data_IF_229847100825
#
_entry.id   IF_229847100825
#
_cell.length_a   1.000
_cell.length_b   1.000
_cell.length_c   1.000
_cell.angle_alpha   90.00
_cell.angle_beta   90.00
_cell.angle_gamma   90.00
#
_symmetry.space_group_name_H-M   'P 1'
#
loop_
_entity.id
_entity.type
_entity.pdbx_description
1 polymer ?
#
# COMPACT_ATOMS: atom_id res chain seq x y z
N UNK A 1 8.60 -24.68 -55.13
CA UNK A 1 9.64 -23.83 -54.54
C UNK A 1 8.82 -22.56 -53.61
N UNK A 2 9.36 -23.13 -52.70
CA UNK A 2 9.37 -21.77 -51.31
C UNK A 2 8.17 -21.45 -51.32
N UNK A 3 7.40 -21.77 -50.09
CA UNK A 3 6.38 -21.31 -48.98
C UNK A 3 7.14 -20.35 -47.70
N UNK A 4 6.64 -18.62 -48.10
CA UNK A 4 7.32 -18.50 -47.04
C UNK A 4 7.17 -18.36 -45.88
N UNK A 5 8.25 -18.64 -45.05
CA UNK A 5 8.34 -18.35 -43.16
C UNK A 5 8.44 -17.62 -43.34
N UNK A 6 7.05 -17.00 -42.69
CA UNK A 6 7.39 -15.71 -41.69
C UNK A 6 6.52 -16.08 -40.64
N UNK A 7 7.31 -16.78 -39.42
CA UNK A 7 6.58 -16.81 -38.10
C UNK A 7 6.51 -15.12 -37.96
N UNK A 8 5.23 -14.62 -37.39
CA UNK A 8 5.15 -13.66 -36.87
C UNK A 8 5.59 -13.65 -35.69
N UNK A 9 6.60 -12.73 -35.28
CA UNK A 9 6.92 -12.20 -34.36
C UNK A 9 6.10 -11.20 -33.69
N UNK A 10 5.79 -11.90 -32.37
CA UNK A 10 4.99 -10.94 -31.71
C UNK A 10 5.57 -9.77 -31.43
N UNK A 11 4.90 -8.63 -31.79
CA UNK A 11 5.64 -7.35 -31.41
C UNK A 11 5.75 -7.14 -30.01
N UNK A 12 6.90 -6.48 -29.53
CA UNK A 12 7.12 -6.57 -28.23
C UNK A 12 6.06 -5.72 -27.25
N UNK A 13 5.13 -4.56 -27.82
CA UNK A 13 3.88 -4.28 -27.59
C UNK A 13 3.09 -5.06 -26.70
N UNK A 14 2.72 -6.50 -27.94
CA UNK A 14 1.58 -7.26 -27.54
C UNK A 14 1.84 -7.83 -26.22
N UNK A 15 3.35 -8.24 -26.43
CA UNK A 15 3.62 -9.01 -24.72
C UNK A 15 3.36 -8.15 -23.90
N UNK A 16 3.51 -6.87 -23.62
CA UNK A 16 3.78 -5.76 -22.53
C UNK A 16 2.05 -5.53 -22.16
N UNK A 17 0.77 -5.67 -23.83
CA UNK A 17 -0.38 -5.49 -22.72
C UNK A 17 -0.73 -7.03 -22.33
N UNK A 18 -0.04 -8.13 -22.34
CA UNK A 18 -0.90 -9.44 -21.60
C UNK A 18 -0.79 -9.68 -20.38
N UNK A 19 0.56 -8.40 -19.71
CA UNK A 19 1.20 -9.19 -18.56
C UNK A 19 0.16 -7.96 -17.25
N UNK A 20 -0.65 -6.88 -17.49
CA UNK A 20 -1.67 -6.30 -16.46
C UNK A 20 -3.19 -6.30 -16.82
N UNK A 21 -2.93 -7.54 -16.58
CA UNK A 21 -4.97 -7.85 -15.89
C UNK A 21 -4.87 -7.52 -14.79
N UNK A 22 -4.68 -6.63 -14.35
CA UNK A 22 -5.11 -5.91 -12.82
C UNK A 22 -6.38 -6.76 -12.46
N UNK A 23 -6.09 -7.07 -11.99
CA UNK A 23 -6.93 -7.95 -11.03
C UNK A 23 -8.12 -7.74 -10.44
N UNK A 24 -9.03 -6.45 -10.77
CA UNK A 24 -10.07 -5.57 -10.33
C UNK A 24 -10.17 -6.40 -8.53
N UNK A 25 -10.28 -5.83 -7.67
CA UNK A 25 -10.36 -5.73 -6.58
C UNK A 25 -11.41 -5.61 -6.41
N UNK A 26 -12.64 -6.95 -6.43
CA UNK A 26 -14.12 -7.02 -6.06
C UNK A 26 -14.39 -6.77 -4.60
N UNK A 27 -15.07 -5.46 -4.68
CA UNK A 27 -15.58 -4.97 -3.01
C UNK A 27 -16.44 -5.80 -2.60
N UNK A 28 -16.09 -6.60 -1.28
CA UNK A 28 -16.65 -6.82 -0.56
C UNK A 28 -17.08 -5.64 -0.05
N UNK A 29 -18.09 -5.32 0.18
CA UNK A 29 -19.21 -4.22 1.03
C UNK A 29 -19.05 -3.10 0.99
N UNK A 30 -18.28 -2.27 0.15
CA UNK A 30 -17.69 -0.49 0.13
C UNK A 30 -16.58 -0.50 0.91
N UNK A 31 -15.62 -1.50 1.80
CA UNK A 31 -14.71 -1.46 2.34
C UNK A 31 -13.62 -0.64 1.97
N UNK A 32 -13.42 -0.85 0.35
CA UNK A 32 -12.57 0.17 -0.28
C UNK A 32 -12.46 2.05 -0.20
N UNK A 33 -14.41 1.92 -0.05
CA UNK A 33 -14.39 3.48 -0.40
C UNK A 33 -13.73 4.09 0.92
N UNK A 34 -14.14 2.98 2.30
CA UNK A 34 -14.23 3.64 3.38
C UNK A 34 -12.92 4.15 3.46
N UNK A 35 -11.73 3.40 3.74
CA UNK A 35 -10.28 3.33 3.52
C UNK A 35 -9.96 4.37 2.45
N UNK A 36 -10.39 4.73 1.31
CA UNK A 36 -10.14 5.78 0.59
C UNK A 36 -10.47 7.34 1.23
N UNK A 37 -11.57 7.04 2.07
CA UNK A 37 -12.35 8.36 2.41
C UNK A 37 -11.47 8.80 3.89
N UNK A 38 -11.06 7.55 4.79
CA UNK A 38 -10.37 8.06 5.66
C UNK A 38 -9.10 8.75 5.46
N UNK A 39 -8.29 8.09 4.56
CA UNK A 39 -7.36 8.48 4.00
C UNK A 39 -6.86 9.81 3.71
N UNK A 40 -8.00 10.35 2.86
CA UNK A 40 -8.03 11.63 3.20
C UNK A 40 -9.02 12.96 4.42
N UNK A 41 -9.48 12.12 5.03
CA UNK A 41 -9.68 12.86 6.56
C UNK A 41 -8.64 12.65 6.87
N UNK A 42 -7.83 11.53 7.35
CA UNK A 42 -6.88 11.83 7.94
C UNK A 42 -5.44 12.87 7.30
N UNK A 43 -5.25 12.88 6.01
CA UNK A 43 -4.63 14.14 5.52
C UNK A 43 -5.00 15.70 5.80
N UNK A 44 -6.29 15.53 6.21
CA UNK A 44 -6.58 16.73 6.72
C UNK A 44 -6.97 17.53 7.92
N UNK A 45 -6.70 15.95 8.65
CA UNK A 45 -6.33 16.46 10.35
C UNK A 45 -5.36 16.85 10.42
N UNK A 46 -3.79 16.30 9.89
CA UNK A 46 -2.62 15.95 9.58
C UNK A 46 -2.29 17.97 9.39
N UNK A 47 -3.09 18.08 8.46
CA UNK A 47 -3.10 19.30 8.07
C UNK A 47 -3.56 20.91 9.49
N UNK A 48 -4.58 20.21 9.48
CA UNK A 48 -5.08 21.04 10.71
C UNK A 48 -4.27 20.81 11.80
N UNK A 49 -3.98 19.70 12.42
CA UNK A 49 -3.35 19.72 13.61
C UNK A 49 -1.82 19.71 13.32
N UNK A 50 -1.25 19.94 12.36
CA UNK A 50 0.38 20.18 12.29
C UNK A 50 0.78 18.63 12.58
N UNK A 51 0.34 17.60 12.91
CA UNK A 51 0.82 16.38 12.86
C UNK A 51 1.88 16.00 12.32
N UNK A 52 3.26 16.08 12.94
CA UNK A 52 4.46 15.81 12.29
C UNK A 52 5.33 14.58 12.09
N UNK A 53 4.76 14.11 13.09
CA UNK A 53 5.17 12.59 13.50
C UNK A 53 4.31 11.56 13.48
N UNK A 54 4.27 9.80 13.69
CA UNK A 54 2.95 9.41 13.51
C UNK A 54 3.20 7.50 13.77
N UNK A 55 2.78 7.38 14.95
CA UNK A 55 3.13 5.68 14.97
C UNK A 55 1.64 5.04 14.74
N UNK A 56 1.82 3.87 13.88
CA UNK A 56 0.70 3.27 13.71
C UNK A 56 1.51 1.62 14.16
N UNK A 57 0.43 0.81 14.93
CA UNK A 57 1.03 -0.33 14.83
C UNK A 57 -0.01 -1.33 14.09
N UNK A 58 0.46 -1.83 12.91
CA UNK A 58 -0.62 -2.10 12.07
C UNK A 58 -1.00 -3.63 12.75
N UNK A 59 -2.71 -3.43 12.68
CA UNK A 59 -3.29 -4.77 12.90
C UNK A 59 -3.36 -6.03 12.01
N UNK A 60 -2.79 -7.02 12.24
CA UNK A 60 -2.78 -8.55 11.64
C UNK A 60 -3.76 -9.00 11.26
N UNK A 61 -4.94 -8.65 10.34
CA UNK A 61 -6.27 -9.72 10.29
C UNK A 61 -6.43 -10.32 8.94
N UNK A 62 -6.75 -11.07 8.79
CA UNK A 62 -7.25 -11.61 7.30
C UNK A 62 -8.57 -10.67 6.84
N UNK A 63 -9.57 -9.95 7.23
CA UNK A 63 -10.39 -9.29 7.06
C UNK A 63 -9.50 -7.91 6.69
N UNK A 64 -8.29 -7.52 7.14
CA UNK A 64 -7.64 -5.98 6.89
C UNK A 64 -6.62 -5.38 6.19
N UNK A 65 -6.06 -7.19 5.65
CA UNK A 65 -4.69 -6.66 4.51
C UNK A 65 -4.85 -5.64 3.56
N UNK A 66 -4.35 -4.63 2.88
CA UNK A 66 -2.89 -4.39 4.11
C UNK A 66 -3.51 -2.96 4.78
N UNK A 67 -3.70 -3.16 6.29
CA UNK A 67 -4.19 -2.47 7.11
C UNK A 67 -3.60 -1.08 7.86
N UNK A 68 -2.81 -0.41 6.60
CA UNK A 68 -1.96 0.46 6.57
C UNK A 68 -2.91 1.78 6.39
N UNK A 69 -3.39 2.68 7.89
CA UNK A 69 -4.31 3.71 7.92
C UNK A 69 -3.39 4.84 7.56
N UNK A 70 -2.25 4.39 8.14
CA UNK A 70 -0.99 6.18 8.40
C UNK A 70 -0.73 6.59 6.83
N UNK A 71 -0.99 5.86 5.24
CA UNK A 71 -1.05 6.30 4.66
C UNK A 71 -1.29 8.09 4.79
N UNK A 72 -2.46 8.23 4.93
CA UNK A 72 -3.22 9.82 4.34
C UNK A 72 -2.27 10.41 5.56
N UNK A 73 -1.25 10.21 6.52
CA UNK A 73 -0.95 10.88 7.32
C UNK A 73 0.58 10.89 6.47
N UNK A 74 1.32 10.65 5.83
CA UNK A 74 2.62 10.56 5.01
C UNK A 74 2.22 11.43 3.98
N UNK A 75 0.90 11.33 3.12
CA UNK A 75 0.78 12.14 1.90
C UNK A 75 0.71 13.42 2.47
N UNK A 76 0.22 13.45 3.77
CA UNK A 76 -0.12 14.88 4.09
C UNK A 76 1.56 15.36 4.94
N UNK A 77 2.81 15.11 4.62
CA UNK A 77 4.02 15.18 4.71
C UNK A 77 4.56 14.80 6.13
N UNK A 78 3.65 13.91 7.08
CA UNK A 78 4.37 13.44 8.11
C UNK A 78 5.35 12.32 8.00
N UNK A 79 5.78 12.33 8.88
CA UNK A 79 6.81 10.94 9.15
C UNK A 79 6.04 9.98 10.04
N UNK A 80 5.79 8.39 9.18
CA UNK A 80 5.29 7.58 9.74
C UNK A 80 6.34 6.21 10.61
N UNK A 81 6.02 5.76 11.40
CA UNK A 81 7.03 4.60 12.27
C UNK A 81 5.85 3.62 12.09
N UNK A 82 6.38 2.66 11.50
CA UNK A 82 5.18 1.45 11.65
C UNK A 82 6.04 0.18 12.32
N UNK A 83 4.89 0.40 13.74
CA UNK A 83 5.42 -0.81 14.87
C UNK A 83 4.83 -1.74 14.57
N UNK A 84 6.04 -3.03 14.22
CA UNK A 84 5.15 -4.47 13.79
C UNK A 84 4.66 -4.18 12.81
N UNK A 85 5.40 -3.65 11.84
CA UNK A 85 4.79 -3.54 10.52
C UNK A 85 5.62 -5.01 9.93
N UNK A 86 4.97 -5.59 8.69
CA UNK A 86 5.44 -6.46 7.98
C UNK A 86 6.51 -6.06 6.18
N UNK A 87 6.78 -7.11 5.72
CA UNK A 87 8.09 -6.40 4.85
C UNK A 87 7.37 -5.72 3.00
N UNK A 88 5.93 -6.61 3.07
CA UNK A 88 4.83 -6.31 2.40
C UNK A 88 4.21 -4.87 2.23
N UNK A 89 4.28 -3.79 3.71
CA UNK A 89 3.86 -2.78 3.84
C UNK A 89 4.94 -1.83 3.24
N UNK A 90 6.00 -1.85 3.42
CA UNK A 90 7.65 -1.21 2.82
C UNK A 90 7.07 -1.02 1.38
N UNK A 91 6.79 -1.96 0.52
CA UNK A 91 6.53 -1.91 -0.78
C UNK A 91 5.65 -1.51 -1.14
N UNK A 92 4.03 -1.03 -0.65
CA UNK A 92 3.03 -0.11 -0.77
C UNK A 92 3.80 0.98 -1.05
N UNK A 93 4.36 1.42 0.41
CA UNK A 93 4.59 2.89 0.35
C UNK A 93 6.10 3.31 -0.74
N UNK A 94 6.67 2.21 -0.74
CA UNK A 94 7.73 2.34 -2.42
C UNK A 94 7.07 2.67 -3.14
N UNK A 95 5.44 2.19 -3.79
CA UNK A 95 5.14 2.07 -4.85
C UNK A 95 3.99 3.22 -4.81
N UNK A 96 3.72 3.94 -3.63
CA UNK A 96 3.35 5.35 -3.75
C UNK A 96 4.45 6.64 -3.52
N UNK A 97 6.00 6.35 -3.91
CA UNK A 97 7.01 7.42 -3.66
C UNK A 97 7.22 7.79 -2.10
N UNK A 98 6.56 6.98 -1.21
CA UNK A 98 6.37 7.67 0.17
C UNK A 98 7.42 6.57 0.94
N UNK A 99 8.45 5.88 0.65
CA UNK A 99 9.46 5.34 1.05
C UNK A 99 10.39 6.24 2.23
N UNK A 100 10.53 7.37 1.57
CA UNK A 100 11.35 8.07 2.64
C UNK A 100 10.60 8.70 4.14
N UNK A 101 8.95 8.30 3.95
CA UNK A 101 8.09 8.89 5.21
C UNK A 101 7.68 7.86 5.93
N UNK A 102 8.12 6.67 5.41
CA UNK A 102 8.31 5.70 6.36
C UNK A 102 9.17 5.19 7.06
N UNK A 103 9.78 4.73 8.75
CA UNK A 103 10.05 3.79 9.31
C UNK A 103 9.57 2.41 9.67
N UNK A 104 10.27 1.66 10.03
CA UNK A 104 10.05 0.45 10.71
C UNK A 104 10.78 0.21 11.69
N UNK A 105 10.16 -0.32 13.08
CA UNK A 105 10.21 -0.64 14.18
C UNK A 105 9.85 -2.05 14.62
N UNK A 106 10.40 -2.57 15.57
CA UNK A 106 10.06 -4.05 16.13
C UNK A 106 10.22 -3.92 17.99
N UNK A 107 8.85 -3.93 18.02
CA UNK A 107 9.03 -3.94 19.80
C UNK A 107 8.55 -5.50 20.15
N UNK A 108 7.89 -5.72 21.13
CA UNK A 108 7.99 -7.42 22.24
C UNK A 108 5.96 -7.64 21.75
N UNK A 109 6.32 -8.46 21.46
CA UNK A 109 5.04 -9.45 21.09
C UNK A 109 3.80 -8.67 21.72
N UNK A 110 2.94 -8.28 20.84
CA UNK A 110 1.56 -7.97 20.89
C UNK A 110 0.90 -8.56 22.15
N UNK A 111 0.83 -9.83 22.08
CA UNK A 111 0.18 -10.61 22.84
C UNK A 111 0.58 -11.25 24.03
N UNK A 112 1.64 -9.86 24.75
CA UNK A 112 2.43 -10.28 26.10
C UNK A 112 1.87 -8.28 26.68
N UNK A 113 0.76 -7.78 26.93
CA UNK A 113 0.19 -6.94 27.37
C UNK A 113 0.51 -6.65 29.07
N UNK A 114 1.44 -6.98 29.76
CA UNK A 114 1.80 -6.99 31.05
C UNK A 114 1.91 -5.34 31.14
N UNK A 115 0.41 -5.14 31.18
CA UNK A 115 0.88 -3.55 31.78
C UNK A 115 0.55 -3.95 33.85
#
# INVERSE_FOLDING_TARGET
MFRDKRSRMLDTEDVIQSNVAQKKEVEAWGVTYERYALAKKLAQLTSRYALQTVAEMPAHGAKAMPSIYSIGFGLAGAEVTLINGIDTYGQCWKQLGLDRKVTFETVESLYNTSL
#
